data_IF_043671780452
#
_entry.id   IF_043671780452
#
_cell.length_a   1.000
_cell.length_b   1.000
_cell.length_c   1.000
_cell.angle_alpha   90.00
_cell.angle_beta   90.00
_cell.angle_gamma   90.00
#
_symmetry.space_group_name_H-M   'P 1'
#
loop_
_entity.id
_entity.type
_entity.pdbx_description
1 polymer ?
#
# COMPACT_ATOMS: atom_id res chain seq x y z
N UNK A 1 -30.01 0.47 -3.68
CA UNK A 1 -28.49 -0.20 -3.87
C UNK A 1 -27.66 0.92 -3.09
N UNK A 2 -26.88 0.23 -3.03
CA UNK A 2 -25.77 1.04 -1.60
C UNK A 2 -24.73 1.47 -3.03
N UNK A 3 -24.02 0.63 -4.19
CA UNK A 3 -23.31 1.04 -4.62
C UNK A 3 -23.03 0.16 -5.81
N UNK A 4 -22.61 0.54 -6.85
CA UNK A 4 -21.91 -0.44 -8.02
C UNK A 4 -20.43 -0.07 -8.32
N UNK A 5 -19.80 -0.64 -8.10
CA UNK A 5 -17.96 -0.74 -8.50
C UNK A 5 -18.25 -1.11 -9.73
N UNK A 6 -17.36 -0.13 -10.47
CA UNK A 6 -17.00 -1.39 -12.29
C UNK A 6 -15.66 -1.47 -11.82
N UNK A 7 -14.69 -2.59 -11.99
CA UNK A 7 -13.53 -3.37 -11.87
C UNK A 7 -12.98 -3.55 -12.68
N UNK A 8 -13.14 -3.42 -13.62
CA UNK A 8 -12.29 -3.21 -15.10
C UNK A 8 -11.74 -2.11 -15.47
N UNK A 9 -12.29 -0.74 -15.78
CA UNK A 9 -11.88 0.29 -16.60
C UNK A 9 -12.12 1.54 -15.52
N UNK A 10 -12.74 1.87 -14.85
CA UNK A 10 -12.87 2.72 -13.86
C UNK A 10 -12.08 2.38 -12.24
N UNK A 11 -12.32 1.18 -12.12
CA UNK A 11 -11.70 0.56 -11.21
C UNK A 11 -12.45 1.78 -9.93
N UNK A 12 -13.44 1.95 -9.70
CA UNK A 12 -14.40 2.75 -9.02
C UNK A 12 -15.74 2.37 -8.63
N UNK A 13 -16.47 3.21 -7.83
CA UNK A 13 -17.66 2.97 -7.64
C UNK A 13 -18.73 4.45 -8.62
N UNK A 14 -19.43 3.81 -9.24
CA UNK A 14 -20.32 4.96 -9.91
C UNK A 14 -21.21 5.85 -8.93
N UNK A 15 -21.41 7.46 -9.03
CA UNK A 15 -22.21 8.20 -8.42
C UNK A 15 -23.23 7.65 -9.25
N UNK A 16 -24.34 8.09 -7.56
CA UNK A 16 -25.70 7.40 -7.73
C UNK A 16 -26.11 8.82 -8.48
N UNK A 17 -27.07 9.18 -9.55
CA UNK A 17 -27.72 10.28 -10.17
C UNK A 17 -29.22 10.47 -9.51
N UNK A 18 -29.63 9.42 -9.93
CA UNK A 18 -31.14 9.63 -9.72
C UNK A 18 -31.72 8.28 -8.78
N UNK A 19 -32.65 8.14 -7.90
CA UNK A 19 -33.38 6.58 -7.64
C UNK A 19 -34.92 7.08 -7.84
N UNK A 20 -35.67 6.15 -8.71
CA UNK A 20 -37.15 6.34 -8.61
C UNK A 20 -37.55 4.97 -8.62
N UNK A 21 -38.58 5.02 -7.89
CA UNK A 21 -39.63 4.23 -7.23
C UNK A 21 -41.39 4.07 -8.41
N UNK A 22 -41.41 2.79 -9.01
CA UNK A 22 -42.98 2.65 -9.82
C UNK A 22 -42.85 1.58 -9.58
N UNK A 23 -44.23 1.42 -9.34
CA UNK A 23 -44.96 -0.30 -9.10
C UNK A 23 -44.10 -0.84 -7.99
N UNK A 24 -43.25 -0.67 -7.13
CA UNK A 24 -42.47 -1.16 -5.94
C UNK A 24 -41.01 -1.57 -6.54
N UNK A 25 -40.87 -1.32 -7.97
CA UNK A 25 -39.66 -1.48 -8.81
C UNK A 25 -38.60 -0.26 -8.36
N UNK A 26 -37.73 -0.43 -7.65
CA UNK A 26 -36.62 0.60 -7.68
C UNK A 26 -35.57 0.74 -9.14
N UNK A 27 -35.32 2.00 -9.47
CA UNK A 27 -34.39 2.05 -10.85
C UNK A 27 -33.86 3.09 -10.02
N UNK A 28 -32.56 3.06 -9.80
CA UNK A 28 -30.77 3.68 -10.19
C UNK A 28 -30.27 4.09 -10.99
N UNK A 29 -29.94 5.54 -11.35
CA UNK A 29 -28.83 5.40 -12.40
C UNK A 29 -27.82 5.52 -11.88
N UNK A 30 -26.63 5.79 -12.35
CA UNK A 30 -25.17 5.51 -11.94
C UNK A 30 -24.53 6.12 -13.17
N UNK A 31 -23.21 6.85 -12.66
CA UNK A 31 -22.68 7.69 -13.71
C UNK A 31 -21.55 7.95 -13.01
N UNK A 32 -20.41 7.74 -14.29
CA UNK A 32 -18.81 7.78 -14.29
C UNK A 32 -18.23 8.46 -14.82
N UNK A 33 -17.54 9.40 -14.29
CA UNK A 33 -16.86 10.37 -15.09
C UNK A 33 -15.40 9.81 -16.21
N UNK A 34 -15.91 9.71 -17.29
CA UNK A 34 -14.98 9.28 -18.16
C UNK A 34 -13.43 10.21 -18.52
N UNK A 35 -12.23 9.51 -18.12
CA UNK A 35 -11.11 10.64 -18.61
C UNK A 35 -10.37 10.53 -19.78
N UNK A 36 -11.46 9.56 -20.92
CA UNK A 36 -11.16 9.07 -22.26
C UNK A 36 -11.71 7.72 -22.72
N UNK A 37 -11.46 8.21 -24.00
CA UNK A 37 -11.44 6.61 -24.82
C UNK A 37 -10.75 5.24 -24.34
N UNK A 38 -11.57 4.41 -23.58
CA UNK A 38 -11.11 3.24 -23.00
C UNK A 38 -12.13 2.13 -23.54
N UNK A 39 -11.35 0.98 -24.52
CA UNK A 39 -11.80 0.22 -25.57
C UNK A 39 -11.57 -0.90 -24.17
N UNK A 40 -12.52 -1.67 -23.51
CA UNK A 40 -12.95 -2.74 -22.57
C UNK A 40 -14.40 -2.88 -22.43
N UNK A 41 -14.61 -4.31 -21.99
CA UNK A 41 -15.75 -4.57 -21.66
C UNK A 41 -15.75 -4.34 -19.89
N UNK A 42 -16.87 -3.46 -19.18
CA UNK A 42 -16.91 -3.33 -18.25
C UNK A 42 -17.75 -4.70 -17.19
N UNK A 43 -17.12 -4.54 -15.94
CA UNK A 43 -16.92 -5.67 -14.91
C UNK A 43 -17.94 -5.00 -13.75
N UNK A 44 -18.91 -5.03 -13.58
CA UNK A 44 -20.12 -4.81 -12.26
C UNK A 44 -20.09 -5.57 -11.39
N UNK A 45 -19.38 -4.59 -10.27
CA UNK A 45 -20.08 -5.48 -8.93
C UNK A 45 -20.77 -4.74 -8.02
N UNK A 46 -22.03 -5.00 -8.09
CA UNK A 46 -23.02 -3.88 -7.14
C UNK A 46 -23.58 -4.76 -5.88
N UNK A 47 -23.50 -3.96 -4.93
CA UNK A 47 -23.67 -3.66 -3.38
C UNK A 47 -25.09 -3.38 -3.05
N UNK A 48 -26.31 -4.25 -2.92
CA UNK A 48 -27.47 -4.28 -2.20
C UNK A 48 -28.16 -4.44 -1.26
N UNK A 49 -28.54 -3.53 -0.66
CA UNK A 49 -28.79 -3.47 0.73
C UNK A 49 -30.33 -4.68 1.18
N UNK A 50 -30.16 -5.91 2.09
CA UNK A 50 -31.28 -6.96 2.12
C UNK A 50 -32.77 -5.65 2.30
N UNK A 51 -33.05 -6.13 2.18
CA UNK A 51 -34.85 -5.81 2.73
C UNK A 51 -34.71 -6.13 4.46
N UNK A 52 -35.19 -5.42 5.35
CA UNK A 52 -35.46 -6.21 6.57
C UNK A 52 -36.52 -7.14 7.12
N UNK A 53 -37.18 -7.59 6.12
CA UNK A 53 -38.32 -8.41 6.06
C UNK A 53 -37.49 -9.76 5.16
N UNK A 54 -36.02 -9.43 3.94
CA UNK A 54 -35.52 -10.51 3.71
C UNK A 54 -34.80 -11.91 4.40
N UNK A 55 -35.07 -12.96 3.99
CA UNK A 55 -34.73 -14.52 4.64
C UNK A 55 -32.93 -14.35 4.74
N UNK A 56 -32.74 -13.40 3.79
CA UNK A 56 -31.36 -13.81 3.43
C UNK A 56 -30.26 -13.19 3.79
N UNK A 57 -29.19 -14.43 4.79
CA UNK A 57 -28.57 -13.81 5.37
C UNK A 57 -27.29 -12.39 5.00
N UNK A 58 -26.96 -11.40 5.29
CA UNK A 58 -26.17 -10.54 5.05
C UNK A 58 -24.61 -11.10 4.50
N UNK A 59 -24.12 -10.87 3.95
CA UNK A 59 -22.75 -11.44 3.12
C UNK A 59 -22.61 -12.35 2.13
N UNK A 60 -24.10 -12.80 1.79
CA UNK A 60 -24.62 -14.41 1.30
C UNK A 60 -24.19 -13.08 -0.20
N UNK A 61 -24.13 -14.00 -1.58
CA UNK A 61 -24.49 -14.00 -2.67
C UNK A 61 -25.29 -14.54 -3.98
N UNK A 62 -25.60 -13.28 -4.55
CA UNK A 62 -26.83 -14.78 -5.60
C UNK A 62 -26.54 -13.72 -7.01
N UNK A 63 -26.46 -14.67 -8.16
CA UNK A 63 -26.69 -14.43 -9.66
C UNK A 63 -28.02 -13.78 -10.52
N UNK A 64 -27.55 -12.78 -10.67
CA UNK A 64 -28.75 -11.67 -11.75
C UNK A 64 -27.91 -11.84 -13.03
N UNK A 65 -28.93 -12.39 -14.09
CA UNK A 65 -28.69 -12.31 -15.28
C UNK A 65 -29.12 -10.97 -16.20
N UNK A 66 -28.37 -9.78 -16.24
CA UNK A 66 -28.59 -8.67 -16.95
C UNK A 66 -28.71 -8.91 -18.35
N UNK A 67 -29.88 -8.74 -18.76
CA UNK A 67 -30.56 -9.12 -20.19
C UNK A 67 -30.18 -7.64 -20.84
N UNK A 68 -29.77 -7.78 -22.02
CA UNK A 68 -30.02 -6.23 -22.99
C UNK A 68 -29.08 -4.83 -22.58
N UNK A 69 -27.76 -5.29 -21.70
CA UNK A 69 -26.87 -4.53 -21.90
C UNK A 69 -26.55 -3.64 -23.29
N UNK A 70 -26.94 -2.45 -22.79
CA UNK A 70 -26.45 -1.30 -24.28
C UNK A 70 -25.17 -0.57 -23.74
N UNK A 71 -24.52 -0.67 -24.48
CA UNK A 71 -23.62 0.48 -24.28
C UNK A 71 -22.83 1.11 -26.07
N UNK A 72 -23.06 2.25 -26.08
CA UNK A 72 -23.33 3.82 -26.88
C UNK A 72 -22.26 4.41 -26.63
N UNK A 73 -21.49 4.53 -27.51
CA UNK A 73 -20.15 5.34 -28.01
C UNK A 73 -20.51 6.50 -28.00
N UNK A 74 -20.04 7.62 -27.75
CA UNK A 74 -20.21 9.07 -27.96
C UNK A 74 -19.44 9.72 -28.73
N UNK A 75 -18.31 10.13 -28.56
CA UNK A 75 -17.09 10.42 -29.17
C UNK A 75 -15.61 9.69 -29.66
N UNK A 76 -16.13 8.72 -30.32
CA UNK A 76 -15.12 7.98 -31.41
C UNK A 76 -15.00 7.82 -32.57
N UNK A 77 -14.99 8.42 -33.43
CA UNK A 77 -15.54 8.66 -35.29
C UNK A 77 -14.12 7.68 -35.77
N UNK A 78 -14.63 6.53 -36.67
CA UNK A 78 -15.96 6.67 -36.85
C UNK A 78 -17.09 5.48 -36.06
N UNK A 79 -16.96 5.34 -34.98
CA UNK A 79 -17.87 4.08 -33.70
C UNK A 79 -18.55 5.17 -33.24
N UNK A 80 -18.82 6.29 -33.30
CA UNK A 80 -20.09 7.02 -32.81
C UNK A 80 -21.62 6.55 -33.00
N UNK A 81 -22.84 6.46 -32.34
CA UNK A 81 -23.28 5.91 -32.11
C UNK A 81 -23.57 4.43 -32.03
N UNK A 82 -22.66 3.71 -32.33
CA UNK A 82 -22.44 2.51 -32.06
C UNK A 82 -22.85 1.80 -30.83
N UNK A 83 -24.13 0.88 -30.87
CA UNK A 83 -24.21 0.23 -29.87
C UNK A 83 -24.08 -1.26 -29.45
N UNK A 84 -23.72 -2.03 -28.19
CA UNK A 84 -23.31 -3.27 -28.17
C UNK A 84 -24.65 -4.07 -27.70
N UNK A 85 -25.32 -4.98 -27.99
CA UNK A 85 -25.99 -5.56 -27.10
C UNK A 85 -25.23 -7.33 -26.55
N UNK A 86 -25.40 -7.12 -25.34
CA UNK A 86 -24.67 -8.23 -24.23
C UNK A 86 -25.77 -8.92 -23.40
N UNK A 87 -25.40 -9.98 -22.97
CA UNK A 87 -25.69 -10.67 -21.68
C UNK A 87 -24.78 -10.57 -20.61
N UNK A 88 -24.88 -10.36 -19.72
CA UNK A 88 -23.89 -10.13 -18.83
C UNK A 88 -24.37 -10.95 -17.01
N UNK A 89 -23.68 -11.38 -16.89
CA UNK A 89 -24.27 -11.78 -15.56
C UNK A 89 -23.50 -11.54 -14.23
N UNK A 90 -23.91 -10.73 -13.10
CA UNK A 90 -23.77 -9.56 -12.20
C UNK A 90 -23.88 -10.65 -10.77
N UNK A 91 -22.39 -10.80 -10.24
CA UNK A 91 -22.92 -11.70 -8.64
C UNK A 91 -23.45 -10.28 -7.97
N UNK A 92 -24.39 -10.25 -7.10
CA UNK A 92 -24.92 -9.24 -6.25
C UNK A 92 -24.66 -10.05 -4.54
N UNK A 93 -24.02 -9.05 -4.05
CA UNK A 93 -24.30 -9.63 -2.77
C UNK A 93 -24.44 -8.81 -1.74
N UNK A 94 -25.14 -9.29 -0.77
CA UNK A 94 -26.29 -8.66 0.37
C UNK A 94 -26.00 -8.23 1.36
N UNK A 95 -25.98 -6.82 1.68
CA UNK A 95 -25.84 -6.18 2.72
C UNK A 95 -26.61 -6.03 3.50
N UNK A 96 -26.40 -5.70 4.91
CA UNK A 96 -26.94 -5.37 5.89
C UNK A 96 -27.86 -3.98 5.61
N UNK A 97 -29.48 -4.10 5.82
CA UNK A 97 -30.23 -3.11 5.31
C UNK A 97 -30.27 -1.77 5.53
N UNK A 98 -29.69 -2.09 7.86
CA UNK A 98 -30.11 -0.96 8.33
C UNK A 98 -28.68 -0.31 8.74
N UNK A 99 -27.52 -1.03 8.94
CA UNK A 99 -25.72 -0.45 9.58
C UNK A 99 -24.97 -1.44 8.11
N UNK A 100 -25.39 -0.84 6.49
CA UNK A 100 -24.94 -1.63 5.74
C UNK A 100 -22.91 -0.98 5.91
N UNK A 101 -22.22 -2.38 6.05
CA UNK A 101 -20.68 -2.04 6.16
C UNK A 101 -19.87 -2.86 5.30
N UNK A 102 -19.17 -2.53 4.57
CA UNK A 102 -18.03 -3.32 3.87
C UNK A 102 -16.78 -2.86 3.73
N UNK A 103 -15.72 -3.93 4.18
CA UNK A 103 -14.62 -3.51 4.64
C UNK A 103 -13.64 -4.36 4.12
N UNK A 104 -12.75 -4.17 2.17
CA UNK A 104 -11.92 -5.47 2.83
C UNK A 104 -10.71 -4.93 2.88
N UNK A 105 -9.75 -6.01 3.43
CA UNK A 105 -8.49 -5.67 4.01
C UNK A 105 -7.59 -6.87 3.70
N UNK A 106 -6.39 -6.98 3.46
CA UNK A 106 -5.40 -7.73 2.72
C UNK A 106 -4.16 -7.17 3.48
N UNK A 107 -3.92 -8.34 4.16
CA UNK A 107 -2.18 -8.82 5.09
C UNK A 107 -1.29 -8.87 4.06
N UNK A 108 -0.23 -8.24 3.97
CA UNK A 108 0.95 -8.04 2.67
C UNK A 108 2.04 -8.81 3.74
N UNK A 109 2.69 -9.79 3.10
CA UNK A 109 4.21 -10.30 2.99
C UNK A 109 5.29 -9.16 2.65
N UNK A 110 6.15 -8.89 2.71
CA UNK A 110 6.87 -7.57 2.38
C UNK A 110 8.51 -8.21 2.47
N UNK A 111 8.99 -8.17 1.15
CA UNK A 111 10.35 -8.74 1.40
C UNK A 111 11.38 -7.29 1.16
N UNK A 112 12.06 -7.46 2.14
CA UNK A 112 13.39 -6.05 1.93
C UNK A 112 14.61 -6.89 2.12
N UNK A 113 15.79 -5.87 1.28
CA UNK A 113 16.92 -6.39 1.32
C UNK A 113 17.60 -6.17 2.79
N UNK A 114 18.13 -6.89 3.32
CA UNK A 114 18.83 -6.46 5.20
C UNK A 114 20.26 -6.42 4.75
N UNK A 115 19.77 -4.93 5.03
CA UNK A 115 21.59 -4.61 4.92
C UNK A 115 21.51 -4.52 6.38
N UNK A 116 21.30 -4.43 7.59
CA UNK A 116 21.60 -4.93 9.11
C UNK A 116 22.26 -5.97 9.72
N UNK A 117 22.22 -6.82 8.80
CA UNK A 117 22.63 -8.22 9.51
C UNK A 117 23.93 -8.27 9.73
N UNK A 118 24.68 -7.42 8.98
CA UNK A 118 26.40 -7.14 9.86
C UNK A 118 26.50 -6.30 9.88
N UNK A 119 26.26 -5.05 9.69
CA UNK A 119 27.48 -3.78 10.11
C UNK A 119 25.97 -2.39 10.99
N UNK A 120 25.07 -2.25 10.62
CA UNK A 120 24.13 -1.34 11.03
C UNK A 120 22.93 -1.30 10.57
N UNK A 121 21.81 -1.07 11.92
CA UNK A 121 20.82 -1.12 12.36
C UNK A 121 19.95 0.42 11.54
N UNK A 122 20.60 1.12 10.62
CA UNK A 122 20.09 2.53 10.60
C UNK A 122 19.65 2.49 9.03
N UNK A 123 19.08 1.39 8.44
CA UNK A 123 18.41 1.10 7.29
C UNK A 123 16.85 1.00 7.22
N UNK A 124 15.79 1.67 7.11
CA UNK A 124 14.96 1.62 7.63
C UNK A 124 13.85 1.14 6.28
N UNK A 125 12.89 0.04 6.49
CA UNK A 125 12.38 -0.80 5.46
C UNK A 125 11.28 -0.84 5.74
N UNK A 126 10.51 -1.49 5.23
CA UNK A 126 9.16 -1.67 5.10
C UNK A 126 8.59 -3.52 5.78
N UNK A 127 8.72 -3.73 6.93
CA UNK A 127 8.30 -4.70 7.22
C UNK A 127 6.86 -5.51 7.16
N UNK A 128 5.82 -5.27 6.57
CA UNK A 128 4.87 -5.81 6.73
C UNK A 128 3.63 -4.60 6.70
N UNK A 129 2.79 -4.33 5.74
CA UNK A 129 1.46 -3.38 5.50
C UNK A 129 -0.04 -4.62 5.56
N UNK A 130 -1.04 -3.82 5.86
CA UNK A 130 -1.91 -3.81 5.75
C UNK A 130 -2.88 -3.22 5.12
N UNK A 131 -3.56 -3.38 3.69
CA UNK A 131 -4.37 -2.61 2.81
C UNK A 131 -5.72 -3.13 3.66
N UNK A 132 -6.55 -1.59 3.27
CA UNK A 132 -7.35 -1.57 4.13
C UNK A 132 -8.66 -0.91 2.99
N UNK A 133 -9.70 -1.12 2.68
CA UNK A 133 -10.61 -0.89 1.37
C UNK A 133 -11.83 -0.51 2.12
N UNK A 134 -12.76 0.93 1.88
CA UNK A 134 -14.04 1.13 2.39
C UNK A 134 -14.56 0.69 0.76
N UNK A 135 -15.52 -0.78 0.48
CA UNK A 135 -16.35 -0.71 -0.74
C UNK A 135 -17.63 -0.10 -0.99
N UNK A 136 -18.02 0.58 0.16
CA UNK A 136 -19.21 1.47 0.03
C UNK A 136 -18.84 3.05 -0.31
N UNK A 137 -19.99 3.27 -0.66
CA UNK A 137 -20.59 5.05 -0.91
C UNK A 137 -20.59 5.63 0.09
N UNK A 138 -20.27 4.87 1.79
CA UNK A 138 -20.83 5.67 3.18
C UNK A 138 -19.90 5.27 4.09
N UNK A 139 -19.69 6.29 4.72
CA UNK A 139 -18.49 5.97 6.09
C UNK A 139 -18.33 4.86 6.76
N UNK A 140 -17.61 4.14 7.21
CA UNK A 140 -17.72 2.75 8.14
C UNK A 140 -18.49 3.30 9.72
N UNK A 141 -18.61 2.65 10.29
CA UNK A 141 -18.53 2.43 11.62
C UNK A 141 -17.19 3.06 12.10
N UNK A 142 -17.05 3.90 13.75
CA UNK A 142 -15.85 4.15 13.94
C UNK A 142 -14.99 2.88 14.17
N UNK A 143 -13.58 2.54 13.88
CA UNK A 143 -12.50 1.73 13.84
C UNK A 143 -11.44 1.65 14.74
N UNK A 144 -11.29 0.69 15.49
CA UNK A 144 -9.99 0.92 16.14
C UNK A 144 -9.07 -0.05 15.34
N UNK A 145 -7.87 0.22 15.56
CA UNK A 145 -6.32 -0.28 14.98
C UNK A 145 -5.86 -0.65 16.45
N UNK A 146 -5.05 -1.65 16.86
CA UNK A 146 -4.56 -2.53 17.51
C UNK A 146 -3.05 -3.03 16.82
N UNK A 147 -2.14 -2.87 17.04
CA UNK A 147 -1.04 -3.53 16.77
C UNK A 147 0.17 -3.83 17.86
N UNK A 148 0.70 -4.93 17.80
CA UNK A 148 1.19 -6.25 18.25
C UNK A 148 2.70 -6.59 17.77
N UNK A 149 3.72 -5.37 17.48
CA UNK A 149 4.61 -5.20 16.58
C UNK A 149 6.31 -6.35 17.20
N UNK A 150 6.89 -6.74 16.26
CA UNK A 150 7.74 -7.31 16.19
C UNK A 150 7.91 -8.26 17.67
N UNK A 151 7.08 -9.33 17.33
CA UNK A 151 6.65 -10.05 18.59
C UNK A 151 7.90 -11.13 19.12
N UNK A 152 9.10 -11.06 18.27
CA UNK A 152 10.51 -12.16 18.62
C UNK A 152 11.53 -11.35 18.54
N UNK A 153 11.31 -9.89 18.88
CA UNK A 153 12.12 -8.51 19.37
C UNK A 153 13.66 -8.93 17.77
N UNK A 154 13.22 -9.05 16.73
CA UNK A 154 14.14 -9.47 15.78
C UNK A 154 14.47 -7.81 15.14
N UNK A 155 13.80 -6.73 15.12
CA UNK A 155 13.88 -5.59 14.28
C UNK A 155 13.96 -4.47 15.35
N UNK A 156 14.27 -2.75 15.02
CA UNK A 156 14.16 -1.90 15.33
C UNK A 156 13.19 -1.09 14.69
N UNK A 157 11.81 -0.74 15.23
CA UNK A 157 11.01 -0.23 14.57
C UNK A 157 10.97 1.33 14.84
N UNK A 158 11.10 2.11 13.89
CA UNK A 158 10.97 3.13 14.03
C UNK A 158 9.59 4.32 13.62
N UNK A 159 8.88 3.45 12.88
CA UNK A 159 7.98 3.93 12.55
C UNK A 159 6.89 3.10 11.69
N UNK A 160 5.77 3.61 12.19
CA UNK A 160 4.27 3.17 12.09
C UNK A 160 3.35 3.86 11.41
N UNK A 161 3.08 3.21 10.38
CA UNK A 161 2.07 3.95 9.16
C UNK A 161 0.13 3.22 9.94
N UNK A 162 -0.46 4.42 10.10
CA UNK A 162 -2.43 4.16 10.16
C UNK A 162 -3.30 4.18 8.79
N UNK A 163 -4.39 3.65 8.70
CA UNK A 163 -4.98 4.56 7.62
C UNK A 163 -5.26 5.93 8.23
N UNK A 164 -5.40 6.86 6.99
CA UNK A 164 -5.47 8.34 6.71
C UNK A 164 -6.48 9.24 5.73
N UNK A 165 -7.16 9.88 5.86
CA UNK A 165 -8.00 10.57 5.40
C UNK A 165 -8.34 11.85 5.63
N UNK A 166 -8.14 13.12 5.30
CA UNK A 166 -8.96 14.68 6.02
C UNK A 166 -9.86 14.84 6.75
N UNK A 167 -10.98 13.52 6.54
CA UNK A 167 -12.43 13.93 6.96
C UNK A 167 -12.19 12.86 8.29
N UNK A 168 -10.84 12.08 8.45
CA UNK A 168 -11.08 10.58 10.09
C UNK A 168 -10.51 11.99 11.53
N UNK A 169 -10.94 11.35 12.48
CA UNK A 169 -10.98 11.83 13.99
C UNK A 169 -10.30 11.05 14.61
N UNK A 170 -8.79 11.33 14.95
CA UNK A 170 -8.28 10.04 15.74
C UNK A 170 -7.93 10.48 16.79
N UNK A 171 -8.58 9.26 17.59
CA UNK A 171 -8.25 9.27 18.90
C UNK A 171 -6.91 9.57 20.02
N UNK A 172 -6.71 9.39 20.59
CA UNK A 172 -5.20 9.05 21.38
C UNK A 172 -4.72 7.93 20.80
N UNK A 173 -3.25 7.87 20.44
CA UNK A 173 -2.14 7.22 20.16
C UNK A 173 -1.43 6.35 22.04
N UNK A 174 -1.87 5.11 21.92
CA UNK A 174 -1.73 4.22 23.06
C UNK A 174 -0.78 3.46 22.45
N UNK A 175 0.94 3.81 23.13
CA UNK A 175 1.91 2.86 23.02
C UNK A 175 2.91 2.16 23.75
N UNK A 176 3.66 1.30 23.26
CA UNK A 176 4.81 0.69 24.48
C UNK A 176 5.85 0.67 23.87
N UNK A 177 7.29 0.17 24.15
CA UNK A 177 8.79 0.42 23.58
C UNK A 177 9.13 -1.37 24.10
N UNK A 178 10.68 -1.22 23.36
CA UNK A 178 11.03 -2.63 23.58
C UNK A 178 12.10 -1.91 25.08
N UNK A 179 12.15 -0.91 25.46
CA UNK A 179 12.40 -0.67 26.94
C UNK A 179 11.69 -0.81 27.71
N UNK A 180 10.36 -1.16 27.72
CA UNK A 180 9.46 -1.03 28.72
C UNK A 180 8.45 0.32 29.09
N UNK A 181 9.17 1.29 28.01
CA UNK A 181 7.69 2.31 28.44
C UNK A 181 6.85 2.39 27.48
N UNK A 182 6.02 2.92 28.54
CA UNK A 182 4.78 3.09 27.80
C UNK A 182 3.83 4.18 28.14
N UNK A 183 3.41 5.16 27.08
CA UNK A 183 2.24 6.56 27.07
C UNK A 183 1.42 6.54 26.02
N UNK A 184 0.40 7.84 26.30
CA UNK A 184 -0.27 8.24 25.63
C UNK A 184 -0.16 9.73 24.48
N UNK A 185 0.13 9.43 23.25
CA UNK A 185 -0.01 10.84 22.67
C UNK A 185 -1.21 11.37 22.04
N UNK A 186 -0.89 12.42 21.94
CA UNK A 186 -2.07 13.14 20.91
C UNK A 186 -1.90 13.11 19.49
N UNK A 187 -3.10 12.71 18.66
CA UNK A 187 -3.46 12.76 17.39
C UNK A 187 -2.42 13.42 16.34
N UNK A 188 -1.90 14.81 17.46
CA UNK A 188 -1.09 16.36 16.79
C UNK A 188 -0.13 15.72 15.99
N UNK A 189 0.60 14.05 17.21
CA UNK A 189 2.00 14.21 16.31
C UNK A 189 2.22 13.17 15.21
N UNK A 190 1.00 12.85 14.25
CA UNK A 190 0.82 12.17 13.50
C UNK A 190 1.16 13.34 11.68
N UNK A 191 2.44 12.14 11.09
CA UNK A 191 3.00 13.00 9.84
C UNK A 191 1.67 12.51 9.16
N UNK A 192 0.68 13.28 8.22
CA UNK A 192 -0.04 13.16 7.36
C UNK A 192 0.45 12.71 5.98
N UNK A 193 -0.03 12.44 5.36
CA UNK A 193 -0.14 12.10 3.52
C UNK A 193 -1.24 12.15 2.99
N UNK A 194 -1.96 11.84 2.00
CA UNK A 194 -3.43 11.40 1.57
C UNK A 194 -3.54 9.97 2.00
N UNK A 195 -3.00 8.95 2.56
CA UNK A 195 -3.61 7.55 2.39
C UNK A 195 -3.50 7.02 3.73
N UNK A 196 -2.42 7.56 4.31
CA UNK A 196 -1.56 7.47 5.31
C UNK A 196 -0.79 8.22 6.20
N UNK A 197 -0.88 7.89 7.67
CA UNK A 197 -0.54 9.03 8.57
C UNK A 197 1.08 8.37 9.17
N UNK A 198 2.27 8.72 9.11
CA UNK A 198 3.07 7.88 10.16
C UNK A 198 2.97 8.83 11.72
N UNK A 199 3.47 7.54 12.92
CA UNK A 199 3.76 7.85 13.60
C UNK A 199 5.38 7.37 13.78
N UNK A 200 6.22 7.50 14.49
CA UNK A 200 7.46 7.70 14.24
C UNK A 200 7.81 7.60 16.05
N UNK A 201 8.75 6.49 16.35
CA UNK A 201 9.26 6.41 17.82
C UNK A 201 9.86 7.89 18.42
N UNK A 202 10.21 8.81 17.32
CA UNK A 202 11.00 9.66 18.09
C UNK A 202 9.64 10.82 18.31
N UNK A 203 8.60 10.77 17.59
CA UNK A 203 7.35 11.87 17.97
C UNK A 203 6.59 11.21 19.19
N UNK A 204 6.90 9.92 19.71
CA UNK A 204 6.38 9.28 20.75
C UNK A 204 7.67 9.54 21.63
N UNK A 205 8.31 10.43 21.65
CA UNK A 205 9.58 10.84 22.72
C UNK A 205 10.29 9.59 22.78
N UNK A 206 10.88 8.58 21.93
CA UNK A 206 11.57 7.24 22.54
C UNK A 206 12.83 7.98 21.96
N UNK A 207 13.99 7.33 22.20
CA UNK A 207 15.41 7.36 21.23
C UNK A 207 15.10 6.42 19.96
N UNK A 208 16.17 6.69 19.32
CA UNK A 208 15.76 6.48 17.79
C UNK A 208 15.93 5.13 17.78
N UNK A 209 16.86 4.01 18.75
CA UNK A 209 17.18 2.84 18.88
C UNK A 209 15.92 2.15 19.88
N UNK A 210 15.05 2.95 20.57
CA UNK A 210 14.19 1.86 21.09
C UNK A 210 12.92 1.91 20.16
N UNK A 211 12.52 -0.03 20.02
CA UNK A 211 11.81 0.32 18.85
C UNK A 211 10.42 0.52 19.67
N UNK A 212 9.38 0.33 18.49
CA UNK A 212 7.76 0.62 19.07
C UNK A 212 7.39 -0.66 18.81
N UNK A 213 6.81 -1.15 19.91
CA UNK A 213 6.41 -2.46 20.27
C UNK A 213 4.76 -2.83 20.21
N UNK A 214 4.24 -1.44 20.57
CA UNK A 214 2.58 -1.72 20.57
C UNK A 214 2.28 -0.14 19.80
N UNK A 215 1.32 -0.07 19.12
CA UNK A 215 0.24 1.42 18.76
C UNK A 215 -1.33 0.35 19.00
N UNK A 216 -1.93 1.40 20.01
CA UNK A 216 -3.74 1.44 19.85
C UNK A 216 -3.90 2.69 19.77
N UNK A 217 -4.90 3.03 18.50
CA UNK A 217 -5.27 3.85 18.10
C UNK A 217 -6.87 3.91 17.86
N UNK A 218 -7.95 4.71 18.23
CA UNK A 218 -9.36 4.91 17.42
C UNK A 218 -8.81 6.20 16.24
N UNK A 219 -9.40 5.39 14.88
CA UNK A 219 -9.08 5.96 13.71
C UNK A 219 -10.55 6.90 12.84
N UNK A 220 -11.90 6.87 14.22
CA UNK A 220 -13.06 7.04 13.89
C UNK A 220 -13.80 6.30 12.84
N UNK A 221 -15.19 6.56 11.69
CA UNK A 221 -15.00 6.28 10.91
C UNK A 221 -14.25 6.65 9.39
N UNK A 222 -14.02 5.61 8.87
CA UNK A 222 -13.22 5.29 7.58
C UNK A 222 -14.29 5.51 6.41
N UNK A 223 -13.84 6.74 5.39
CA UNK A 223 -14.57 7.42 4.78
C UNK A 223 -14.82 6.66 3.74
N UNK A 224 -16.19 7.10 2.92
CA UNK A 224 -16.88 6.22 1.75
C UNK A 224 -15.98 6.41 0.88
N UNK A 225 -15.54 5.31 0.21
CA UNK A 225 -14.63 4.55 -0.71
C UNK A 225 -13.35 5.44 -0.53
N UNK A 226 -12.83 5.26 0.53
CA UNK A 226 -11.20 5.40 0.63
C UNK A 226 -10.97 3.48 0.45
N UNK A 227 -9.78 4.14 -0.20
CA UNK A 227 -8.98 3.67 -1.13
C UNK A 227 -7.56 3.51 -0.61
N UNK A 228 -6.88 2.56 0.45
CA UNK A 228 -6.35 2.20 1.12
C UNK A 228 -4.76 1.99 0.72
N UNK A 229 -4.10 2.45 -0.66
CA UNK A 229 -3.58 2.87 -1.39
C UNK A 229 -3.66 3.77 -2.30
N UNK A 230 -2.62 4.65 -2.40
CA UNK A 230 -2.77 6.12 -3.48
C UNK A 230 -2.47 5.53 -4.63
N UNK A 231 -3.08 6.09 -5.69
CA UNK A 231 -3.95 4.99 -6.68
C UNK A 231 -2.77 4.88 -7.52
N UNK A 232 -2.15 3.55 -7.50
CA UNK A 232 -1.63 2.75 -8.22
C UNK A 232 -2.24 1.70 -9.01
N UNK A 233 -2.63 1.42 -9.88
CA UNK A 233 -3.34 0.49 -10.30
C UNK A 233 -3.39 -0.74 -9.57
N UNK A 234 -4.02 -1.64 -9.13
CA UNK A 234 -3.84 -2.88 -8.96
C UNK A 234 -3.51 -4.12 -7.85
N UNK A 235 -3.38 -3.59 -6.55
CA UNK A 235 -2.34 -4.21 -5.56
C UNK A 235 -3.82 -5.28 -4.70
N UNK A 236 -5.24 -4.36 -5.05
CA UNK A 236 -6.23 -5.16 -4.58
C UNK A 236 -7.32 -6.16 -5.70
N UNK A 237 -7.01 -5.50 -6.59
CA UNK A 237 -7.75 -6.23 -7.76
C UNK A 237 -6.98 -7.21 -8.95
N UNK A 238 -5.77 -7.82 -8.26
CA UNK A 238 -4.92 -8.61 -8.74
C UNK A 238 -5.99 -10.01 -8.98
N UNK A 239 -5.98 -10.73 -10.41
CA UNK A 239 -6.55 -11.99 -10.91
C UNK A 239 -6.55 -12.93 -9.76
N UNK A 240 -5.25 -12.98 -8.96
CA UNK A 240 -5.49 -14.33 -7.96
C UNK A 240 -4.79 -12.91 -6.51
N UNK A 241 -6.53 -13.55 -5.85
CA UNK A 241 -6.36 -12.97 -4.38
C UNK A 241 -4.82 -13.75 -3.57
N UNK A 242 -4.38 -14.41 -4.17
CA UNK A 242 -3.46 -14.88 -3.38
C UNK A 242 -1.90 -13.97 -3.90
N UNK A 243 -2.02 -13.55 -4.95
CA UNK A 243 -1.07 -12.57 -5.45
C UNK A 243 -0.72 -11.46 -3.82
N UNK A 244 -0.28 -11.92 -2.43
CA UNK A 244 -0.22 -11.29 -1.31
C UNK A 244 1.03 -10.29 -0.97
N UNK A 245 2.00 -9.92 -2.45
CA UNK A 245 2.65 -9.99 -2.56
C UNK A 245 2.97 -8.35 -3.17
N UNK A 246 3.46 -7.70 -2.60
CA UNK A 246 4.03 -5.98 -3.68
C UNK A 246 5.52 -6.30 -4.55
N UNK A 247 5.53 -6.41 -5.79
CA UNK A 247 6.52 -6.82 -6.16
C UNK A 247 8.32 -6.49 -6.07
N UNK A 248 8.92 -7.74 -5.98
CA UNK A 248 10.31 -7.75 -5.73
C UNK A 248 11.19 -6.71 -5.90
N UNK A 249 11.00 -5.22 -5.86
CA UNK A 249 11.32 -4.20 -6.02
C UNK A 249 10.56 -2.52 -6.08
N UNK A 250 9.35 -2.36 -5.83
CA UNK A 250 8.87 -1.55 -5.82
C UNK A 250 8.99 -1.60 -4.15
N UNK A 251 9.68 0.23 -4.27
CA UNK A 251 9.92 0.75 -2.97
C UNK A 251 8.66 1.83 -2.86
N UNK A 252 7.52 1.16 -1.99
CA UNK A 252 6.45 2.54 -1.17
C UNK A 252 6.92 3.09 -0.28
N UNK A 253 7.36 4.09 -0.13
CA UNK A 253 7.25 4.96 0.64
C UNK A 253 6.22 4.92 1.72
N UNK A 254 6.16 5.18 3.35
CA UNK A 254 5.31 5.24 3.92
C UNK A 254 4.03 6.16 3.30
N UNK A 255 4.30 6.78 2.52
CA UNK A 255 3.07 7.84 2.24
C UNK A 255 2.29 6.86 1.12
N UNK A 256 2.09 5.91 0.54
CA UNK A 256 1.64 5.42 -0.18
C UNK A 256 0.61 4.31 0.20
N UNK A 257 1.22 3.24 1.56
CA UNK A 257 0.16 2.49 2.21
C UNK A 257 0.29 2.98 3.82
N UNK A 258 -1.10 2.33 4.38
CA UNK A 258 -1.04 2.63 5.03
C UNK A 258 -1.11 1.24 6.38
N UNK A 259 -1.14 1.25 7.55
CA UNK A 259 -0.38 0.29 8.58
C UNK A 259 1.01 -1.00 7.53
N UNK A 260 1.49 0.03 7.47
CA UNK A 260 3.32 -0.33 7.28
C UNK A 260 3.83 -0.53 8.47
N UNK A 261 4.65 -0.82 8.99
CA UNK A 261 5.95 -1.00 9.97
C UNK A 261 6.90 -1.03 9.03
N UNK A 262 7.29 0.01 9.76
CA UNK A 262 8.71 0.41 9.37
C UNK A 262 10.22 0.34 10.42
N UNK A 263 11.13 0.06 9.87
CA UNK A 263 12.05 -0.64 10.71
C UNK A 263 13.83 -0.81 9.55
N UNK A 264 13.77 -1.25 10.83
CA UNK A 264 15.58 -2.76 10.40
C UNK A 264 16.08 -3.69 10.85
N UNK A 265 16.07 -4.74 10.92
CA UNK A 265 16.47 -5.84 11.44
C UNK A 265 17.50 -5.14 12.21
N UNK A 266 17.59 -6.21 12.88
CA UNK A 266 18.79 -6.22 14.31
C UNK A 266 20.55 -6.34 13.68
N UNK A 267 21.16 -6.27 14.49
CA UNK A 267 22.60 -6.44 13.80
C UNK A 267 22.49 -8.07 14.09
N UNK A 268 22.76 -9.33 13.23
CA UNK A 268 23.49 -10.20 13.43
C UNK A 268 21.77 -11.17 13.21
N UNK A 269 20.64 -10.79 12.61
CA UNK A 269 19.51 -11.04 12.49
C UNK A 269 18.93 -11.18 11.25
N UNK A 270 18.79 -12.18 10.37
CA UNK A 270 17.94 -11.94 9.40
C UNK A 270 16.19 -12.92 9.68
N UNK A 271 16.14 -12.70 11.01
CA UNK A 271 14.40 -14.15 11.09
C UNK A 271 13.26 -12.63 10.37
N UNK A 272 12.44 -13.44 10.28
CA UNK A 272 10.92 -12.83 9.78
C UNK A 272 10.83 -11.67 11.19
N UNK A 273 9.86 -10.63 10.97
CA UNK A 273 9.38 -9.65 11.38
C UNK A 273 8.19 -10.23 11.59
N UNK A 274 7.20 -10.44 12.75
CA UNK A 274 5.83 -10.70 12.62
C UNK A 274 5.27 -9.72 13.48
N UNK A 275 4.01 -8.94 12.74
CA UNK A 275 3.39 -7.95 13.28
C UNK A 275 1.81 -8.74 13.74
N UNK A 276 1.26 -8.34 14.42
CA UNK A 276 -0.48 -8.79 14.13
C UNK A 276 -0.91 -7.87 14.75
N UNK A 277 -1.72 -7.39 13.75
CA UNK A 277 -2.75 -6.25 13.23
C UNK A 277 -4.59 -6.92 13.92
N UNK A 278 -4.61 -6.05 14.45
CA UNK A 278 -6.15 -6.50 14.88
C UNK A 278 -6.96 -4.84 14.37
N UNK A 279 -7.65 -5.48 13.56
CA UNK A 279 -8.81 -3.75 12.47
C UNK A 279 -10.18 -4.41 13.27
N UNK A 280 -11.20 -3.43 13.86
CA UNK A 280 -12.07 -3.89 14.50
C UNK A 280 -12.67 -2.57 14.63
N UNK A 281 -14.45 -2.37 15.26
CA UNK A 281 -15.25 -1.85 15.29
C UNK A 281 -14.94 -1.39 16.62
N UNK A 282 -14.74 0.01 16.96
CA UNK A 282 -14.57 0.63 18.05
C UNK A 282 -15.39 0.26 19.15
N UNK A 283 -15.22 -0.07 20.43
CA UNK A 283 -16.00 -0.56 21.66
C UNK A 283 -16.50 -1.71 21.15
N UNK A 284 -16.03 -2.71 20.48
CA UNK A 284 -16.05 -4.07 20.71
C UNK A 284 -14.78 -5.13 20.64
N UNK A 285 -15.08 -6.12 21.29
CA UNK A 285 -14.17 -6.96 21.29
C UNK A 285 -13.58 -7.73 20.06
N UNK A 286 -12.20 -7.20 19.65
CA UNK A 286 -11.77 -7.90 18.59
C UNK A 286 -12.17 -9.70 18.56
N UNK A 287 -12.38 -10.27 17.45
CA UNK A 287 -12.57 -12.11 17.18
C UNK A 287 -11.72 -12.12 16.29
N UNK A 288 -11.24 -13.63 15.68
CA UNK A 288 -10.11 -13.69 15.02
C UNK A 288 -10.30 -13.34 13.49
N UNK A 289 -11.89 -13.21 13.25
CA UNK A 289 -11.79 -12.41 11.70
C UNK A 289 -11.22 -10.96 11.69
N UNK A 290 -10.58 -10.12 12.38
CA UNK A 290 -10.39 -9.02 12.98
C UNK A 290 -8.95 -8.95 12.88
N UNK A 291 -8.44 -10.01 13.02
CA UNK A 291 -7.13 -10.20 13.14
C UNK A 291 -6.43 -11.01 11.74
N UNK A 292 -5.14 -9.89 11.74
CA UNK A 292 -4.31 -9.60 10.64
C UNK A 292 -2.64 -10.27 11.29
N UNK A 293 -2.19 -10.98 10.15
CA UNK A 293 -0.56 -11.11 10.56
C UNK A 293 0.24 -10.64 9.08
N UNK A 294 1.06 -9.40 8.97
CA UNK A 294 2.23 -9.09 8.55
C UNK A 294 3.23 -9.93 9.00
N UNK A 295 4.03 -9.87 7.95
CA UNK A 295 5.54 -10.52 7.81
C UNK A 295 6.66 -9.98 6.89
N UNK A 296 7.40 -9.44 7.84
CA UNK A 296 8.59 -8.88 7.31
C UNK A 296 9.40 -9.59 6.72
N UNK A 297 9.92 -9.92 5.71
CA UNK A 297 10.86 -10.90 5.32
C UNK A 297 12.51 -10.83 4.68
N UNK A 298 13.24 -11.03 5.54
CA UNK A 298 14.45 -10.42 4.76
C UNK A 298 14.91 -11.14 3.53
N UNK A 299 15.75 -10.50 3.02
CA UNK A 299 16.35 -10.96 1.88
C UNK A 299 17.85 -10.05 1.63
N UNK A 300 18.73 -11.32 0.57
CA UNK A 300 20.01 -10.62 0.60
C UNK A 300 19.76 -9.73 -0.55
N UNK A 301 21.03 -8.39 -0.34
CA UNK A 301 20.69 -7.35 -1.07
C UNK A 301 21.41 -7.50 -2.49
N UNK A 302 20.45 -7.24 -3.64
CA UNK A 302 21.07 -7.63 -4.99
C UNK A 302 20.61 -6.15 -5.82
N UNK A 303 21.60 -6.54 -6.72
CA UNK A 303 21.64 -5.60 -8.42
C UNK A 303 20.35 -5.62 -9.13
N UNK A 304 19.91 -4.70 -9.34
CA UNK A 304 18.71 -4.31 -10.02
C UNK A 304 19.30 -3.85 -11.40
N UNK A 305 18.85 -4.08 -12.46
CA UNK A 305 18.81 -3.84 -14.08
C UNK A 305 20.43 -3.90 -14.71
N UNK A 306 20.86 -4.84 -14.12
CA UNK A 306 21.92 -5.76 -14.82
C UNK A 306 22.35 -7.00 -14.21
N UNK A 307 23.47 -7.70 -14.45
CA UNK A 307 24.06 -9.17 -14.13
C UNK A 307 25.41 -8.60 -13.04
N UNK A 308 24.90 -8.87 -11.94
CA UNK A 308 26.17 -8.39 -11.15
C UNK A 308 25.99 -9.04 -9.28
N UNK A 309 26.97 -8.93 -9.23
CA UNK A 309 27.05 -9.71 -7.44
C UNK A 309 27.90 -8.60 -6.57
N UNK A 310 26.96 -7.88 -5.88
CA UNK A 310 27.35 -7.45 -4.75
C UNK A 310 28.20 -8.89 -4.13
N UNK A 311 29.41 -8.25 -3.46
CA UNK A 311 30.35 -9.31 -3.25
C UNK A 311 30.24 -9.91 -1.35
N UNK A 312 29.12 -10.38 -1.60
CA UNK A 312 28.53 -10.93 0.07
C UNK A 312 29.13 -11.02 1.29
N UNK A 313 30.31 -11.21 1.01
CA UNK A 313 31.12 -11.34 2.49
C UNK A 313 31.46 -9.97 2.40
N UNK A 314 31.42 -8.76 1.73
CA UNK A 314 31.41 -7.16 2.13
C UNK A 314 30.41 -6.63 2.89
N UNK A 315 28.89 -7.43 2.25
CA UNK A 315 28.14 -6.70 3.03
C UNK A 315 27.92 -7.50 4.08
N UNK A 316 28.76 -8.73 4.14
CA UNK A 316 28.39 -9.60 5.60
C UNK A 316 29.51 -9.15 6.47
N UNK A 317 30.33 -7.69 6.67
CA UNK A 317 31.29 -7.39 7.42
C UNK A 317 32.10 -6.22 6.59
N UNK A 318 32.32 -5.51 6.04
CA UNK A 318 33.15 -4.54 5.54
C UNK A 318 33.40 -3.48 5.84
N UNK A 319 34.06 -2.64 5.49
CA UNK A 319 34.19 -1.02 5.73
C UNK A 319 33.62 -0.43 4.11
N UNK A 320 33.55 -1.22 3.23
CA UNK A 320 33.69 -1.12 2.34
C UNK A 320 32.17 -2.13 1.60
N UNK A 321 31.30 -1.76 0.78
CA UNK A 321 31.13 -3.00 -0.22
C UNK A 321 31.37 -2.84 -1.83
N UNK A 322 31.80 -3.76 -2.65
CA UNK A 322 31.67 -3.84 -4.11
C UNK A 322 30.80 -4.25 -4.85
N UNK A 323 30.28 -3.75 -5.86
CA UNK A 323 29.49 -3.94 -6.44
C UNK A 323 29.95 -4.15 -8.32
N UNK A 324 30.08 -5.64 -8.05
CA UNK A 324 30.32 -5.87 -9.21
C UNK A 324 29.25 -6.38 -10.50
N UNK A 325 29.34 -6.05 -11.79
CA UNK A 325 28.66 -6.15 -12.69
C UNK A 325 28.29 -6.07 -14.07
N UNK A 326 27.74 -6.54 -14.82
CA UNK A 326 27.68 -6.08 -15.97
C UNK A 326 26.03 -5.80 -16.66
N UNK A 327 25.80 -4.73 -17.75
CA UNK A 327 24.85 -4.78 -17.85
C UNK A 327 24.46 -5.75 -18.70
N UNK A 328 22.96 -6.35 -18.78
CA UNK A 328 22.24 -6.93 -19.52
C UNK A 328 21.91 -6.46 -20.73
N UNK A 329 22.54 -6.92 -22.13
CA UNK A 329 21.94 -6.74 -22.90
C UNK A 329 20.93 -7.24 -23.29
N UNK A 330 20.12 -8.15 -23.02
CA UNK A 330 19.01 -8.51 -23.48
C UNK A 330 17.49 -7.80 -23.07
N UNK A 331 18.00 -6.41 -22.25
CA UNK A 331 16.83 -4.97 -21.84
C UNK A 331 17.21 -3.96 -22.78
N UNK A 332 18.24 -4.29 -23.89
CA UNK A 332 18.66 -3.30 -24.99
C UNK A 332 17.54 -3.16 -25.97
N UNK A 333 17.19 -4.71 -26.13
CA UNK A 333 16.58 -4.40 -26.70
C UNK A 333 14.71 -4.02 -27.39
N UNK A 334 14.27 -3.49 -26.70
CA UNK A 334 12.90 -3.38 -26.34
C UNK A 334 12.97 -1.81 -26.21
N UNK A 335 14.09 -0.84 -25.96
CA UNK A 335 14.22 0.78 -26.24
C UNK A 335 15.68 1.17 -26.63
N UNK A 336 15.78 1.40 -28.28
CA UNK A 336 17.25 2.25 -28.14
C UNK A 336 17.39 3.62 -27.80
N UNK A 337 16.37 4.15 -27.09
CA UNK A 337 16.33 5.91 -26.66
C UNK A 337 17.33 5.44 -25.06
N UNK A 338 16.97 4.73 -23.99
CA UNK A 338 17.13 4.58 -22.80
C UNK A 338 19.04 4.18 -22.30
N UNK A 339 19.47 5.30 -22.50
CA UNK A 339 20.61 4.94 -21.50
C UNK A 339 20.90 4.07 -20.92
N UNK A 340 21.72 3.15 -20.34
CA UNK A 340 22.07 2.14 -19.39
C UNK A 340 22.38 2.66 -17.81
N UNK A 341 21.42 2.88 -17.34
CA UNK A 341 21.01 3.81 -15.49
C UNK A 341 20.86 2.79 -14.98
N UNK A 342 22.07 2.20 -13.91
CA UNK A 342 22.40 1.58 -12.87
C UNK A 342 22.25 2.50 -11.73
N UNK A 343 20.95 2.01 -10.71
CA UNK A 343 20.39 3.14 -9.84
C UNK A 343 20.93 2.11 -8.65
N UNK A 344 21.78 3.17 -7.84
CA UNK A 344 22.07 2.23 -6.56
C UNK A 344 21.84 3.14 -5.27
N UNK A 345 20.98 2.17 -5.18
CA UNK A 345 20.27 3.46 -3.19
C UNK A 345 21.24 2.90 -2.14
N UNK A 346 22.31 3.66 -2.26
CA UNK A 346 22.91 3.53 -1.07
C UNK A 346 22.02 3.69 0.65
N UNK A 347 22.49 2.98 1.41
CA UNK A 347 21.92 3.37 2.98
C UNK A 347 22.60 4.32 3.29
N UNK A 348 21.77 5.03 4.56
CA UNK A 348 22.01 5.70 5.16
C UNK A 348 23.01 5.54 5.84
N UNK A 349 24.61 6.81 6.15
CA UNK A 349 25.42 6.31 6.59
C UNK A 349 27.20 5.71 5.67
N UNK A 350 26.66 6.07 4.20
CA UNK A 350 27.95 6.36 3.39
C UNK A 350 27.39 7.36 2.84
N UNK A 351 28.45 7.77 2.26
CA UNK A 351 28.51 9.28 1.38
C UNK A 351 29.02 8.63 -0.06
N UNK A 352 28.48 9.12 -0.89
CA UNK A 352 28.64 8.85 -2.80
C UNK A 352 30.33 9.51 -2.98
N UNK A 353 30.91 11.07 -2.08
CA UNK A 353 32.40 11.22 -1.95
C UNK A 353 33.25 10.15 -2.19
N UNK A 354 33.05 8.71 -1.62
CA UNK A 354 33.82 7.72 -1.56
C UNK A 354 33.60 6.55 -2.04
N UNK A 355 32.86 7.08 -3.46
CA UNK A 355 32.46 5.80 -4.60
C UNK A 355 33.56 6.00 -5.31
N UNK A 356 33.97 4.47 -5.35
CA UNK A 356 35.59 4.67 -6.58
C UNK A 356 34.68 3.48 -7.49
N UNK A 357 35.01 3.91 -8.88
CA UNK A 357 34.81 2.82 -9.90
C UNK A 357 35.93 2.58 -10.70
N UNK A 358 35.93 1.25 -10.81
CA UNK A 358 37.71 0.59 -11.28
C UNK A 358 37.64 0.58 -12.26
N UNK A 359 36.50 0.17 -13.89
CA UNK A 359 36.26 0.29 -14.93
C UNK A 359 35.62 1.07 -15.34
N UNK A 360 35.81 2.26 -15.10
CA UNK A 360 35.14 3.43 -15.81
C UNK A 360 35.57 4.74 -15.17
N UNK A 361 34.92 6.17 -15.26
CA UNK A 361 34.95 7.02 -14.80
C UNK A 361 33.93 8.08 -14.40
N UNK A 362 33.91 7.85 -12.69
CA UNK A 362 32.21 8.74 -12.43
C UNK A 362 32.31 9.95 -12.57
N UNK A 363 30.82 10.59 -13.47
CA UNK A 363 31.39 11.91 -13.36
C UNK A 363 31.57 13.07 -12.49
N UNK A 364 31.51 14.02 -12.36
CA UNK A 364 31.23 14.94 -11.66
C UNK A 364 29.45 14.80 -11.41
N UNK A 365 29.05 14.92 -9.61
CA UNK A 365 28.30 14.35 -9.47
C UNK A 365 26.70 15.97 -9.80
N UNK A 366 25.71 15.52 -10.18
CA UNK A 366 24.73 16.88 -10.91
C UNK A 366 23.69 16.19 -10.10
N UNK A 367 23.55 17.53 -9.18
CA UNK A 367 22.01 17.74 -8.12
C UNK A 367 20.84 17.57 -9.11
N UNK A 368 20.04 16.68 -8.41
CA UNK A 368 18.97 16.17 -8.99
C UNK A 368 17.70 16.49 -8.09
N UNK A 369 18.19 17.19 -6.71
CA UNK A 369 16.76 17.48 -5.75
C UNK A 369 16.86 17.17 -4.51
N UNK A 370 16.14 17.79 -3.73
CA UNK A 370 16.16 17.73 -2.29
C UNK A 370 14.95 16.96 -1.72
N UNK A 371 15.23 16.74 -0.44
CA UNK A 371 13.81 16.03 0.40
C UNK A 371 14.53 16.31 1.82
N UNK A 372 13.44 16.86 3.03
CA UNK A 372 13.80 17.62 3.86
C UNK A 372 13.71 16.10 5.01
N UNK A 373 14.64 15.69 6.11
CA UNK A 373 14.63 14.77 6.66
C UNK A 373 14.84 15.61 8.31
N UNK A 374 14.19 14.83 9.41
CA UNK A 374 14.70 15.83 10.74
C UNK A 374 15.35 17.37 10.90
N UNK A 375 14.83 18.29 10.00
CA UNK A 375 14.83 19.95 9.66
C UNK A 375 16.37 19.78 8.53
N UNK A 376 17.04 18.97 8.50
CA UNK A 376 17.78 18.82 7.49
C UNK A 376 17.98 18.33 5.91
N UNK A 377 17.92 18.94 4.96
CA UNK A 377 18.04 19.23 3.44
C UNK A 377 18.77 18.02 3.61
N UNK A 378 18.30 16.96 3.06
CA UNK A 378 18.98 15.85 2.11
C UNK A 378 19.26 16.32 0.91
N UNK A 379 20.41 16.29 -0.10
CA UNK A 379 20.36 15.98 -1.71
C UNK A 379 20.57 15.39 -1.88
N UNK A 380 19.89 14.70 -3.15
CA UNK A 380 19.85 13.76 -4.47
C UNK A 380 20.98 14.45 -5.56
N UNK A 381 22.04 13.20 -6.05
CA UNK A 381 22.76 13.30 -6.53
C UNK A 381 22.73 12.49 -7.34
N UNK A 382 22.66 12.56 -8.85
CA UNK A 382 22.83 11.78 -9.90
C UNK A 382 24.50 11.55 -10.55
N UNK A 383 25.15 10.87 -10.50
CA UNK A 383 26.19 10.35 -11.70
C UNK A 383 26.17 9.49 -12.59
N UNK A 384 26.59 9.81 -13.43
CA UNK A 384 26.85 9.20 -14.51
C UNK A 384 28.09 8.49 -14.82
N UNK A 385 28.46 7.69 -15.09
CA UNK A 385 29.24 6.37 -15.54
C UNK A 385 29.38 6.29 -17.09
N UNK A 386 31.07 6.96 -16.74
CA UNK A 386 31.89 7.00 -18.02
C UNK A 386 32.62 5.80 -18.23
N UNK A 387 32.39 4.49 -19.02
CA UNK A 387 33.41 3.29 -19.16
C UNK A 387 34.09 3.35 -20.54
N UNK A 388 34.51 4.28 -21.08
CA UNK A 388 35.55 4.21 -22.24
C UNK A 388 34.38 4.66 -23.77
#
# INVERSE_FOLDING_TARGET
MVSLEETQLYHRNGTVVSTTESGGIKTTKLEWDEPGSYSGTPVFKPHVKAPTSSTRASGSTFNIVLRNFKKTIWDDTPNVDRTSSNVSTMIVKMIDGVDPEQVTSHALTDTAANWAYQKYDTYNVRLGSMLIKNELTTPTKPKTIEMTIDETDTAIIRGVTIPYHTDMVYGNIYWTSASGASGVASSSILQKSNVSALITNTALGLDINDSIKSIKVDLGPIPAQYDGVRPQRDLLDTWNPNNKFISDGEYYGWSYIPNGVYGSWKVGTNADVKTTVKFYTTGTTPTAGDTYHLTGKSKTPEVKNGVGTINKTQILGGNSFTVSGRIDDANWDWNPLQEPEIYVIMPEGFTYSNLQVTEGTLSAPTYVGEFEKDGDKIKVWKYSIDIG
#
